data_IF_227162454000
#
_entry.id   IF_227162454000
#
_cell.length_a   1.000
_cell.length_b   1.000
_cell.length_c   1.000
_cell.angle_alpha   90.00
_cell.angle_beta   90.00
_cell.angle_gamma   90.00
#
_symmetry.space_group_name_H-M   'P 1'
#
loop_
_entity.id
_entity.type
_entity.pdbx_description
1 polymer ?
#
# COMPACT_ATOMS: atom_id res chain seq x y z
N UNK A 1 16.72 12.45 -16.57
CA UNK A 1 17.30 11.41 -17.03
C UNK A 1 15.96 11.11 -18.58
N UNK A 2 16.41 10.67 -19.50
CA UNK A 2 16.14 10.56 -20.62
C UNK A 2 14.72 9.68 -21.03
N UNK A 3 13.58 9.48 -21.52
CA UNK A 3 12.74 8.86 -21.29
C UNK A 3 13.10 7.54 -22.18
N UNK A 4 13.84 7.62 -22.65
CA UNK A 4 14.73 6.30 -23.66
C UNK A 4 15.05 5.39 -22.36
N UNK A 5 16.50 6.29 -21.34
CA UNK A 5 17.40 5.66 -20.21
C UNK A 5 16.15 4.54 -19.48
N UNK A 6 15.02 5.67 -18.77
CA UNK A 6 14.10 4.88 -17.83
C UNK A 6 13.73 3.34 -19.05
N UNK A 7 13.40 3.39 -20.07
CA UNK A 7 12.65 2.20 -20.31
C UNK A 7 13.38 1.28 -20.93
N UNK A 8 15.21 1.72 -20.93
CA UNK A 8 16.13 0.41 -20.98
C UNK A 8 16.34 0.05 -20.23
N UNK A 9 16.54 1.00 -18.16
CA UNK A 9 16.57 0.45 -17.48
C UNK A 9 15.41 -1.17 -16.59
N UNK A 10 14.32 -0.15 -16.95
CA UNK A 10 13.51 -1.32 -17.48
C UNK A 10 13.73 -2.75 -18.29
N UNK A 11 13.81 -2.20 -19.24
CA UNK A 11 14.23 -3.82 -20.01
C UNK A 11 15.52 -4.44 -19.85
N UNK A 12 16.63 -3.86 -18.55
CA UNK A 12 17.50 -4.67 -18.84
C UNK A 12 17.21 -5.48 -16.92
N UNK A 13 16.46 -4.99 -16.43
CA UNK A 13 15.51 -5.08 -15.39
C UNK A 13 14.82 -6.65 -15.12
N UNK A 14 14.27 -6.85 -16.79
CA UNK A 14 13.32 -8.00 -17.24
C UNK A 14 13.87 -8.94 -17.91
N UNK A 15 15.57 -8.66 -18.74
CA UNK A 15 15.73 -9.43 -19.47
C UNK A 15 16.54 -10.06 -18.34
N UNK A 16 17.32 -9.84 -17.03
CA UNK A 16 17.83 -11.01 -15.93
C UNK A 16 16.87 -11.28 -15.35
N UNK A 17 15.59 -11.62 -15.20
CA UNK A 17 14.66 -12.42 -14.99
C UNK A 17 14.59 -13.57 -15.28
N UNK A 18 15.19 -14.73 -14.52
CA UNK A 18 15.40 -16.06 -15.10
C UNK A 18 13.94 -16.68 -15.70
N UNK A 19 12.52 -16.32 -14.74
CA UNK A 19 11.35 -16.76 -15.10
C UNK A 19 11.16 -16.90 -16.63
N UNK A 20 11.17 -15.60 -17.13
CA UNK A 20 11.05 -15.25 -18.38
C UNK A 20 11.41 -16.55 -19.46
N UNK A 21 12.74 -16.97 -19.19
CA UNK A 21 13.40 -18.05 -20.05
C UNK A 21 12.69 -19.82 -19.81
N UNK A 22 12.45 -19.63 -18.54
CA UNK A 22 11.59 -21.17 -17.61
C UNK A 22 10.08 -20.77 -18.59
N UNK A 23 9.54 -19.35 -18.61
CA UNK A 23 8.46 -19.79 -19.13
C UNK A 23 8.37 -20.12 -20.88
N UNK A 24 9.38 -19.46 -21.19
CA UNK A 24 9.64 -19.41 -23.07
C UNK A 24 10.38 -20.99 -23.30
N UNK A 25 11.32 -21.55 -22.67
CA UNK A 25 11.27 -22.90 -22.87
C UNK A 25 10.42 -23.63 -22.59
N UNK A 26 9.51 -24.31 -21.65
CA UNK A 26 8.17 -24.61 -21.83
C UNK A 26 6.90 -24.46 -22.87
N UNK A 27 7.29 -22.62 -22.72
CA UNK A 27 5.95 -22.59 -24.47
C UNK A 27 6.94 -23.34 -25.61
N UNK A 28 7.85 -23.37 -25.26
CA UNK A 28 8.80 -23.81 -27.40
C UNK A 28 9.09 -25.17 -27.18
N UNK A 29 9.35 -26.20 -26.12
CA UNK A 29 9.08 -27.34 -26.01
C UNK A 29 7.57 -27.88 -26.33
N UNK A 30 6.55 -27.23 -25.55
CA UNK A 30 4.91 -26.95 -25.75
C UNK A 30 4.87 -27.06 -27.70
N UNK A 31 5.37 -25.91 -28.26
CA UNK A 31 5.36 -25.91 -29.51
C UNK A 31 5.85 -26.86 -30.79
N UNK A 32 6.75 -27.06 -30.45
CA UNK A 32 7.83 -27.82 -30.90
C UNK A 32 7.12 -29.37 -31.15
N UNK A 33 6.55 -29.90 -29.88
CA UNK A 33 6.24 -31.06 -29.49
C UNK A 33 5.13 -31.14 -30.12
N UNK A 34 3.94 -30.33 -29.87
CA UNK A 34 2.79 -30.66 -31.15
C UNK A 34 2.59 -30.19 -32.46
N UNK A 35 3.76 -29.41 -32.68
CA UNK A 35 4.01 -29.19 -34.50
C UNK A 35 4.55 -30.28 -35.54
N UNK A 36 5.94 -31.00 -34.84
CA UNK A 36 6.81 -32.19 -34.99
C UNK A 36 6.94 -33.19 -34.64
N UNK A 37 6.51 -33.52 -33.42
CA UNK A 37 6.95 -34.37 -32.61
C UNK A 37 8.24 -34.36 -32.02
N UNK A 38 9.01 -33.44 -32.26
CA UNK A 38 10.08 -33.65 -31.92
C UNK A 38 10.38 -32.23 -31.04
N UNK A 39 11.05 -32.02 -29.85
CA UNK A 39 11.24 -31.41 -29.11
C UNK A 39 12.04 -30.17 -29.36
N UNK A 40 13.40 -30.74 -29.96
CA UNK A 40 14.00 -29.45 -30.84
C UNK A 40 14.09 -29.36 -32.24
N UNK A 41 12.97 -29.17 -32.98
CA UNK A 41 13.01 -29.39 -34.30
C UNK A 41 13.06 -27.81 -34.38
N UNK A 42 12.76 -27.07 -34.18
CA UNK A 42 13.08 -25.29 -34.31
C UNK A 42 13.39 -24.41 -32.86
N UNK A 43 14.33 -23.50 -33.12
CA UNK A 43 14.99 -22.56 -32.10
C UNK A 43 13.76 -21.50 -32.05
N UNK A 44 13.10 -20.87 -33.51
CA UNK A 44 12.07 -20.01 -32.87
C UNK A 44 11.07 -20.10 -32.12
N UNK A 45 10.61 -21.27 -31.88
CA UNK A 45 9.23 -21.47 -30.79
C UNK A 45 9.94 -20.58 -28.98
N UNK A 46 11.22 -20.76 -28.99
CA UNK A 46 11.59 -20.78 -27.40
C UNK A 46 12.38 -19.17 -28.31
N UNK A 47 13.12 -18.32 -28.85
CA UNK A 47 13.27 -17.15 -28.80
C UNK A 47 11.86 -15.89 -29.00
N UNK A 48 11.10 -16.39 -29.94
CA UNK A 48 10.32 -15.44 -30.24
C UNK A 48 9.54 -14.93 -28.77
N UNK A 49 9.13 -16.36 -28.14
CA UNK A 49 8.20 -16.09 -26.54
C UNK A 49 8.80 -14.75 -25.66
N UNK A 50 10.22 -15.02 -25.39
CA UNK A 50 11.28 -14.69 -24.90
C UNK A 50 11.64 -13.10 -25.17
N UNK A 51 11.73 -12.83 -26.38
CA UNK A 51 11.86 -11.26 -26.94
C UNK A 51 10.20 -11.01 -26.63
N UNK A 52 9.26 -11.38 -26.66
CA UNK A 52 7.68 -10.83 -26.85
C UNK A 52 7.76 -9.86 -25.04
N UNK A 53 8.03 -11.41 -24.44
CA UNK A 53 7.93 -11.05 -22.86
C UNK A 53 8.78 -10.38 -22.06
N UNK A 54 9.84 -10.53 -22.76
CA UNK A 54 10.88 -8.56 -22.25
C UNK A 54 10.07 -7.98 -22.69
N UNK A 55 9.71 -7.57 -23.47
CA UNK A 55 8.94 -5.87 -23.98
C UNK A 55 8.35 -5.73 -23.60
N UNK A 56 7.23 -6.49 -23.57
CA UNK A 56 6.07 -6.54 -22.68
C UNK A 56 6.16 -6.27 -21.47
N UNK A 57 6.74 -6.58 -20.74
CA UNK A 57 6.68 -6.34 -19.26
C UNK A 57 7.71 -5.52 -18.82
N UNK A 58 8.63 -5.03 -19.56
CA UNK A 58 9.53 -3.73 -19.40
C UNK A 58 8.12 -2.63 -20.03
N UNK A 59 7.80 -2.73 -20.98
CA UNK A 59 6.43 -2.05 -21.26
C UNK A 59 5.13 -1.73 -20.17
N UNK A 60 4.96 -2.51 -19.53
CA UNK A 60 4.22 -2.51 -18.53
C UNK A 60 4.89 -1.68 -17.42
N UNK A 61 5.91 -1.99 -16.69
CA UNK A 61 6.51 -1.89 -15.87
C UNK A 61 6.99 -0.48 -16.11
N UNK A 62 7.32 0.10 -17.48
CA UNK A 62 7.54 1.74 -17.59
C UNK A 62 6.29 2.40 -17.60
N UNK A 63 5.21 1.98 -18.25
CA UNK A 63 3.73 2.45 -17.90
C UNK A 63 3.18 2.81 -16.72
N UNK A 64 3.35 1.45 -15.97
CA UNK A 64 3.13 1.42 -14.34
C UNK A 64 3.80 2.32 -13.74
N UNK A 65 5.25 2.97 -14.03
CA UNK A 65 6.37 3.24 -12.97
C UNK A 65 5.95 4.24 -11.81
N UNK A 66 5.19 5.13 -12.27
CA UNK A 66 4.71 6.60 -11.78
C UNK A 66 3.68 6.14 -10.80
N UNK A 67 2.53 5.01 -10.81
CA UNK A 67 1.18 4.54 -10.00
C UNK A 67 2.03 3.61 -9.11
N UNK A 68 3.35 2.79 -9.12
CA UNK A 68 4.54 2.19 -8.72
C UNK A 68 4.85 3.13 -7.54
N UNK A 69 5.63 4.15 -8.22
CA UNK A 69 6.09 5.24 -7.38
C UNK A 69 4.67 6.37 -6.19
N UNK A 70 3.79 6.50 -7.11
CA UNK A 70 2.92 7.09 -5.65
C UNK A 70 1.98 6.07 -4.79
N UNK A 71 2.20 4.99 -5.27
CA UNK A 71 1.95 3.91 -4.09
C UNK A 71 3.23 3.53 -2.87
N UNK A 72 4.51 3.60 -3.79
CA UNK A 72 5.52 3.83 -2.56
C UNK A 72 5.73 5.12 -1.57
N UNK A 73 5.28 6.31 -2.23
CA UNK A 73 5.42 7.13 -1.83
C UNK A 73 4.16 6.95 -0.35
N UNK A 74 3.11 6.89 -1.12
CA UNK A 74 1.97 6.49 0.45
C UNK A 74 2.23 5.55 1.59
N UNK A 75 3.18 4.71 1.09
CA UNK A 75 3.66 3.86 1.49
C UNK A 75 5.00 4.07 3.27
N UNK A 76 5.34 5.03 1.83
CA UNK A 76 6.53 5.59 2.72
C UNK A 76 6.34 6.56 3.89
N UNK A 77 5.05 6.73 4.36
CA UNK A 77 4.36 7.77 5.17
C UNK A 77 4.72 6.96 6.38
N UNK A 78 4.89 7.84 7.12
CA UNK A 78 5.40 6.94 8.76
C UNK A 78 3.99 7.08 9.53
N UNK A 79 2.87 7.77 8.92
CA UNK A 79 1.94 7.69 9.59
C UNK A 79 0.83 6.38 9.38
N UNK A 80 -0.23 5.67 10.02
CA UNK A 80 -0.76 5.01 9.57
C UNK A 80 -2.20 5.27 8.57
N UNK A 81 -1.64 3.87 7.76
CA UNK A 81 -3.25 4.29 7.11
C UNK A 81 -4.01 2.79 7.06
N UNK A 82 -5.01 2.97 7.26
CA UNK A 82 -6.12 1.53 7.07
C UNK A 82 -7.11 1.46 5.94
N UNK A 83 -7.39 0.51 5.19
CA UNK A 83 -8.69 0.38 4.53
C UNK A 83 -9.60 -0.57 5.37
N UNK A 84 -10.75 -0.30 5.70
CA UNK A 84 -11.72 -1.18 6.54
C UNK A 84 -12.96 -1.28 6.10
N UNK A 85 -13.66 -2.38 6.10
CA UNK A 85 -14.90 -2.86 5.98
C UNK A 85 -16.28 -1.85 6.36
N UNK A 86 -16.97 -1.50 5.20
CA UNK A 86 -18.70 -1.29 6.39
C UNK A 86 -18.72 -1.32 8.30
N UNK A 87 -18.21 -2.36 8.51
CA UNK A 87 -17.83 -2.73 9.66
C UNK A 87 -16.94 -2.47 10.52
N UNK A 88 -15.73 -1.54 9.86
CA UNK A 88 -14.76 -1.11 10.88
C UNK A 88 -13.55 -2.29 10.88
N UNK A 89 -13.70 -3.26 10.04
CA UNK A 89 -12.06 -4.23 10.73
C UNK A 89 -11.51 -4.21 9.58
N UNK A 90 -10.09 -4.35 9.82
CA UNK A 90 -8.99 -3.98 9.11
C UNK A 90 -8.91 -4.93 7.73
N UNK A 91 -9.46 -4.51 6.66
CA UNK A 91 -8.88 -5.44 4.99
C UNK A 91 -6.88 -5.26 5.00
N UNK A 92 -6.88 -4.21 5.11
CA UNK A 92 -5.34 -3.63 4.91
C UNK A 92 -4.89 -2.40 5.26
N UNK A 93 -3.52 -2.91 5.77
CA UNK A 93 -2.45 -1.95 6.50
C UNK A 93 -1.42 -1.23 6.64
N UNK A 94 -1.13 -0.18 6.52
CA UNK A 94 -0.36 0.08 5.66
C UNK A 94 0.49 1.15 6.87
N UNK A 95 1.98 1.29 6.47
CA UNK A 95 2.91 2.24 7.10
C UNK A 95 3.58 1.86 8.49
N UNK A 96 4.37 2.16 8.96
CA UNK A 96 5.14 1.29 10.55
C UNK A 96 4.31 0.86 11.42
N UNK A 97 3.17 0.93 12.03
CA UNK A 97 2.86 0.46 12.93
C UNK A 97 1.66 -0.89 12.29
N UNK A 98 1.92 -1.12 10.84
CA UNK A 98 0.90 -2.24 10.36
C UNK A 98 1.37 -3.46 11.16
N UNK A 99 2.98 -3.97 11.37
CA UNK A 99 3.65 -4.95 11.33
C UNK A 99 3.45 -5.50 13.23
N UNK A 100 3.22 -4.04 14.22
CA UNK A 100 2.85 -4.20 15.34
C UNK A 100 1.26 -4.67 15.57
N UNK A 101 0.33 -3.72 14.83
CA UNK A 101 -0.61 -4.33 14.70
C UNK A 101 -1.88 -5.83 14.73
N UNK A 102 -0.48 -6.33 13.73
CA UNK A 102 -0.82 -7.63 12.77
C UNK A 102 -0.51 -8.61 14.48
N UNK A 103 0.84 -8.45 15.14
CA UNK A 103 1.49 -9.12 16.22
C UNK A 103 0.21 -8.81 17.38
N UNK A 104 -0.32 -7.60 17.52
CA UNK A 104 -0.74 -7.36 18.77
C UNK A 104 -2.15 -8.20 18.98
N UNK A 105 -2.76 -8.80 17.75
CA UNK A 105 -4.18 -9.16 17.39
C UNK A 105 -5.36 -8.23 17.02
N UNK A 106 -5.12 -6.83 16.77
CA UNK A 106 -5.78 -5.55 16.20
C UNK A 106 -6.04 -5.68 15.11
N UNK A 107 -7.83 -6.18 14.86
CA UNK A 107 -8.19 -6.56 13.68
C UNK A 107 -9.17 -5.23 13.49
N UNK A 108 -9.40 -4.31 13.87
CA UNK A 108 -10.93 -3.42 13.81
C UNK A 108 -10.38 -1.90 14.31
N UNK A 109 -11.21 -1.10 13.75
CA UNK A 109 -10.77 0.52 14.32
C UNK A 109 -11.29 0.74 15.99
N UNK A 110 -12.05 -0.05 16.29
CA UNK A 110 -12.67 0.10 17.91
C UNK A 110 -11.59 -0.25 18.83
N UNK A 111 -10.69 -1.40 18.51
CA UNK A 111 -9.75 -2.15 19.36
C UNK A 111 -8.44 -1.15 19.69
N UNK A 112 -8.26 -0.67 18.29
CA UNK A 112 -7.52 0.12 18.41
C UNK A 112 -7.55 1.48 18.82
N UNK A 113 -8.80 2.13 19.05
CA UNK A 113 -9.17 3.16 19.99
C UNK A 113 -9.41 2.52 21.30
N UNK A 114 -9.33 1.32 21.61
CA UNK A 114 -9.84 0.94 23.10
C UNK A 114 -11.28 1.29 23.36
N UNK A 115 -12.17 0.55 21.78
CA UNK A 115 -13.34 0.63 22.47
C UNK A 115 -14.19 2.01 21.99
N UNK A 116 -13.54 3.33 21.80
CA UNK A 116 -14.56 4.27 21.57
C UNK A 116 -15.15 4.72 20.31
N UNK A 117 -16.58 4.94 20.59
CA UNK A 117 -17.86 4.33 19.57
C UNK A 117 -17.10 5.99 18.64
N UNK A 118 -16.54 6.79 18.90
CA UNK A 118 -16.30 7.49 17.59
C UNK A 118 -14.88 7.40 16.49
N UNK A 119 -14.99 5.80 17.27
CA UNK A 119 -14.14 4.95 16.12
C UNK A 119 -15.08 4.36 14.45
N UNK A 120 -16.35 4.47 14.75
CA UNK A 120 -17.27 4.32 13.66
C UNK A 120 -16.72 5.27 12.37
N UNK A 121 -16.25 4.20 10.83
CA UNK A 121 -15.44 5.13 9.62
C UNK A 121 -16.82 5.66 9.21
N UNK A 122 -18.32 5.42 9.49
CA UNK A 122 -19.22 6.33 9.16
C UNK A 122 -19.03 7.89 10.00
N UNK A 123 -19.34 7.78 10.94
CA UNK A 123 -19.03 8.96 12.15
C UNK A 123 -18.10 9.38 11.73
N UNK A 124 -16.42 9.33 11.66
CA UNK A 124 -15.33 9.58 11.07
C UNK A 124 -15.94 10.09 9.72
N UNK A 125 -16.29 9.92 8.87
CA UNK A 125 -16.69 10.20 7.59
C UNK A 125 -17.86 11.35 7.35
N UNK A 126 -18.80 11.64 8.35
CA UNK A 126 -19.18 12.42 8.37
C UNK A 126 -18.93 13.76 8.91
N UNK A 127 -17.79 13.85 9.98
CA UNK A 127 -17.24 14.58 10.95
C UNK A 127 -16.20 15.10 9.61
N UNK A 128 -15.34 14.42 8.76
CA UNK A 128 -15.00 15.08 7.79
C UNK A 128 -15.61 15.97 6.85
N UNK A 129 -16.74 15.36 6.40
CA UNK A 129 -17.11 16.42 5.38
C UNK A 129 -18.46 17.54 5.97
N UNK A 130 -18.43 17.36 7.63
CA UNK A 130 -18.37 18.98 7.80
C UNK A 130 -17.17 19.18 8.42
N UNK A 131 -16.12 18.90 8.36
CA UNK A 131 -14.83 20.01 8.51
C UNK A 131 -14.33 19.53 9.84
N UNK A 132 -14.99 18.62 10.16
CA UNK A 132 -15.00 18.61 12.08
C UNK A 132 -13.45 17.82 11.63
N UNK A 133 -12.08 17.76 12.63
CA UNK A 133 -10.90 17.13 13.16
C UNK A 133 -11.63 16.01 14.31
N UNK A 134 -11.20 14.83 14.54
CA UNK A 134 -11.56 14.19 15.53
C UNK A 134 -10.35 13.55 15.39
N UNK A 135 -9.96 13.84 16.78
CA UNK A 135 -8.89 13.57 17.69
C UNK A 135 -9.13 12.47 18.89
N UNK A 136 -8.03 11.32 18.86
CA UNK A 136 -8.73 10.06 19.36
C UNK A 136 -7.13 9.72 19.90
N UNK A 137 -6.98 9.54 20.88
CA UNK A 137 -5.82 8.54 21.92
C UNK A 137 -6.18 7.42 21.39
N UNK A 138 -5.31 6.11 21.05
CA UNK A 138 -5.14 4.94 20.94
C UNK A 138 -4.04 4.99 21.90
N UNK A 139 -4.61 3.99 22.97
CA UNK A 139 -3.93 3.19 24.05
C UNK A 139 -3.16 2.07 23.64
N UNK A 140 -3.22 1.40 22.62
CA UNK A 140 -2.61 0.58 21.96
C UNK A 140 -1.01 1.03 21.79
N UNK A 141 -0.75 2.15 21.12
CA UNK A 141 0.51 3.10 20.70
C UNK A 141 0.75 4.16 21.76
N UNK A 142 -0.15 4.39 22.74
CA UNK A 142 0.18 5.79 23.75
C UNK A 142 0.26 6.96 22.94
N UNK A 143 -0.45 7.01 21.93
CA UNK A 143 -0.08 8.18 20.98
C UNK A 143 -2.02 8.62 20.79
N UNK A 144 -1.80 10.40 20.69
CA UNK A 144 -2.77 10.87 19.76
C UNK A 144 -3.38 11.07 18.56
N UNK A 145 -3.87 11.06 17.61
CA UNK A 145 -4.26 10.74 16.34
C UNK A 145 -5.23 11.80 15.57
N UNK A 146 -5.27 12.58 14.95
CA UNK A 146 -6.52 13.16 13.89
C UNK A 146 -6.71 12.08 13.22
N UNK A 147 -7.90 11.41 13.19
CA UNK A 147 -8.62 10.57 12.27
C UNK A 147 -8.98 11.10 11.51
N UNK A 148 -8.75 10.73 9.91
CA UNK A 148 -9.36 11.02 8.78
C UNK A 148 -10.03 9.87 7.94
N UNK A 149 -11.17 9.89 7.74
CA UNK A 149 -12.15 9.03 6.88
C UNK A 149 -12.60 9.16 5.68
N UNK A 150 -12.08 8.53 4.61
CA UNK A 150 -12.79 8.54 3.34
C UNK A 150 -13.58 7.74 2.71
N UNK A 151 -14.72 7.74 2.30
CA UNK A 151 -15.64 6.56 1.53
C UNK A 151 -14.62 6.07 0.21
N UNK A 152 -14.45 4.69 -0.12
CA UNK A 152 -13.86 3.93 -0.89
C UNK A 152 -14.54 3.09 -1.55
N UNK A 153 -14.74 2.29 -2.79
CA UNK A 153 -15.37 1.34 -3.45
C UNK A 153 -15.06 0.17 -3.09
N UNK A 154 -14.51 -0.22 -1.91
CA UNK A 154 -13.91 -1.40 -1.03
C UNK A 154 -14.41 -1.09 0.42
N UNK A 155 -14.97 -0.21 0.47
CA UNK A 155 -15.41 0.17 1.99
C UNK A 155 -14.61 1.77 2.71
N UNK A 156 -13.92 1.91 3.64
CA UNK A 156 -13.71 2.86 4.03
C UNK A 156 -12.18 3.03 3.99
N UNK A 157 -11.04 4.29 3.66
CA UNK A 157 -9.94 4.49 3.87
C UNK A 157 -9.88 5.24 5.07
N UNK A 158 -9.08 5.24 5.75
CA UNK A 158 -8.93 5.69 7.37
C UNK A 158 -7.31 6.22 7.24
N UNK A 159 -6.97 7.21 7.50
CA UNK A 159 -5.63 7.96 7.84
C UNK A 159 -5.28 8.43 9.00
N UNK A 160 -4.45 8.37 9.91
CA UNK A 160 -4.03 8.88 11.29
C UNK A 160 -2.61 9.96 11.20
N UNK A 161 -2.98 11.26 11.31
CA UNK A 161 -2.07 11.83 11.62
C UNK A 161 -1.63 11.93 13.41
N UNK A 162 -0.25 11.73 13.51
CA UNK A 162 0.34 11.70 14.78
C UNK A 162 0.24 13.49 15.21
N UNK A 163 -0.64 13.41 16.21
CA UNK A 163 -0.91 14.58 16.86
C UNK A 163 -0.30 14.84 18.26
N UNK A 164 0.60 14.23 19.30
CA UNK A 164 0.66 13.87 20.26
C UNK A 164 1.80 15.30 21.14
N UNK A 165 2.57 15.51 19.81
CA UNK A 165 3.65 16.43 20.52
C UNK A 165 2.64 17.70 20.86
N UNK A 166 1.84 18.05 19.55
CA UNK A 166 0.72 19.38 19.77
C UNK A 166 -0.14 19.17 20.95
N UNK A 167 -0.82 17.91 21.38
CA UNK A 167 -1.68 17.80 22.82
C UNK A 167 -1.01 17.70 24.02
N UNK A 168 0.24 17.31 23.51
CA UNK A 168 1.29 17.52 24.83
C UNK A 168 1.53 19.05 25.32
N UNK A 169 2.25 19.92 24.13
CA UNK A 169 2.01 21.24 24.71
C UNK A 169 0.70 21.76 24.88
N UNK A 170 -0.63 21.65 24.15
CA UNK A 170 -1.83 22.22 24.88
C UNK A 170 -1.61 22.02 26.42
N UNK A 171 -1.09 20.69 27.28
CA UNK A 171 -1.94 19.78 27.84
C UNK A 171 -0.47 20.80 29.52
N UNK A 172 0.53 21.03 28.61
CA UNK A 172 1.42 22.02 29.35
C UNK A 172 1.06 23.45 29.51
N UNK A 173 0.69 23.77 28.42
CA UNK A 173 0.09 25.17 28.48
C UNK A 173 -0.91 25.46 29.35
N UNK A 174 -1.75 24.79 29.75
CA UNK A 174 -3.17 24.52 30.10
C UNK A 174 -2.57 24.53 31.74
N UNK A 175 -1.89 23.65 31.96
CA UNK A 175 -1.23 23.73 33.54
C UNK A 175 -0.46 24.31 34.48
N UNK A 176 0.46 25.49 33.29
CA UNK A 176 0.73 26.55 33.23
C UNK A 176 -0.33 27.87 33.42
N UNK A 177 -1.33 27.90 32.63
CA UNK A 177 -1.87 28.91 33.35
C UNK A 177 -2.83 28.50 34.67
N UNK A 178 -3.21 27.67 35.18
CA UNK A 178 -3.59 27.59 35.94
C UNK A 178 -2.70 27.50 37.58
N UNK A 179 -1.71 27.68 37.26
CA UNK A 179 -0.99 28.29 38.44
C UNK A 179 -0.48 29.83 38.49
N UNK A 180 -1.18 30.23 37.81
CA UNK A 180 -1.08 31.58 37.71
C UNK A 180 -2.36 33.00 38.06
N UNK A 181 -3.72 32.05 38.20
CA UNK A 181 -4.61 32.42 38.63
C UNK A 181 -4.99 32.09 40.18
#
# INVERSE_FOLDING_TARGET
MSKIAIFLRCLMKELLNPVIYIISLVVGLLINFLQSGMVFYSWVPFSVPVVVQILTRAWLSYRNRNNERLMSISSEREEPSFICDVKGNFLVTSGRPADYLKNEGITDLSSFFGGDSRADPRNLSEAMKSGLVVEMESPVLNRYFAVRSRESMEGWMIWLIDVTDRQQLDRRLESRLYRCG
#
